data_IF_278911158921
#
_entry.id   IF_278911158921
#
_cell.length_a   1.000
_cell.length_b   1.000
_cell.length_c   1.000
_cell.angle_alpha   90.00
_cell.angle_beta   90.00
_cell.angle_gamma   90.00
#
_symmetry.space_group_name_H-M   'P 1'
#
loop_
_entity.id
_entity.type
_entity.pdbx_description
1 polymer ?
#
# COMPACT_ATOMS: atom_id res chain seq x y z
N UNK A 1 -2.35 -28.17 0.01
CA UNK A 1 -1.18 -27.25 -0.56
C UNK A 1 0.02 -27.50 -0.29
N UNK A 2 1.01 -27.13 -0.39
CA UNK A 2 2.34 -27.73 0.48
C UNK A 2 3.05 -25.77 0.61
N UNK A 3 4.00 -25.68 1.84
CA UNK A 3 4.01 -24.70 2.52
C UNK A 3 5.49 -23.92 1.11
N UNK A 4 5.79 -22.68 1.54
CA UNK A 4 6.89 -22.89 0.78
C UNK A 4 8.39 -22.86 1.73
N UNK A 5 9.39 -22.76 0.60
CA UNK A 5 10.70 -23.44 1.58
C UNK A 5 10.67 -22.44 2.73
N UNK A 6 11.52 -22.84 3.93
CA UNK A 6 12.16 -21.83 4.91
C UNK A 6 12.45 -20.00 4.49
N UNK A 7 13.83 -20.64 3.58
CA UNK A 7 14.49 -18.73 3.48
C UNK A 7 12.87 -18.14 2.58
N UNK A 8 12.08 -18.36 1.73
CA UNK A 8 11.03 -17.80 1.06
C UNK A 8 9.94 -17.44 2.28
N UNK A 9 9.84 -18.16 3.12
CA UNK A 9 9.13 -17.49 4.22
C UNK A 9 9.38 -17.02 5.21
N UNK A 10 10.74 -16.94 5.54
CA UNK A 10 11.65 -16.05 6.64
C UNK A 10 11.67 -14.78 5.71
N UNK A 11 11.71 -14.44 4.04
CA UNK A 11 11.87 -13.27 3.78
C UNK A 11 10.16 -12.76 3.41
N UNK A 12 9.56 -13.74 3.47
CA UNK A 12 8.19 -13.15 3.34
C UNK A 12 7.29 -12.20 4.65
N UNK A 13 8.10 -13.04 5.97
CA UNK A 13 7.46 -12.68 7.14
C UNK A 13 8.75 -11.84 7.99
N UNK A 14 9.69 -11.49 7.26
CA UNK A 14 10.25 -10.34 7.57
C UNK A 14 9.76 -9.33 7.98
N UNK A 15 10.10 -8.28 9.55
CA UNK A 15 9.39 -7.12 9.56
C UNK A 15 10.33 -6.21 8.27
N UNK A 16 8.96 -5.48 8.14
CA UNK A 16 9.29 -4.06 7.81
C UNK A 16 10.49 -2.89 8.48
N UNK A 17 10.89 -2.50 7.61
CA UNK A 17 11.88 -1.27 7.95
C UNK A 17 10.84 -0.30 8.26
N UNK A 18 10.89 0.55 9.55
CA UNK A 18 10.43 1.61 9.81
C UNK A 18 10.48 2.59 9.06
N UNK A 19 11.54 2.85 8.33
CA UNK A 19 11.64 3.97 7.60
C UNK A 19 11.35 3.62 6.08
N UNK A 20 10.78 2.58 5.95
CA UNK A 20 9.83 2.50 4.43
C UNK A 20 8.61 2.44 5.02
N UNK A 21 7.84 2.85 5.87
CA UNK A 21 6.58 3.05 6.37
C UNK A 21 6.17 4.38 6.18
N UNK A 22 5.21 4.95 5.37
CA UNK A 22 5.05 6.08 4.47
C UNK A 22 3.63 6.37 5.58
N UNK A 23 3.06 8.14 6.15
CA UNK A 23 2.11 8.14 7.15
C UNK A 23 1.48 8.89 5.63
N UNK A 24 0.14 8.76 6.03
CA UNK A 24 -1.14 9.70 5.09
C UNK A 24 -1.20 10.66 6.21
N UNK A 25 -1.70 12.41 5.53
CA UNK A 25 -2.60 13.31 6.46
C UNK A 25 -3.60 12.75 7.39
N UNK A 26 -3.98 11.43 7.12
CA UNK A 26 -5.17 11.22 7.82
C UNK A 26 -4.83 10.35 9.29
N UNK A 27 -4.09 10.15 8.83
CA UNK A 27 -3.27 8.96 10.11
C UNK A 27 -2.87 7.93 9.73
N UNK A 28 -3.14 7.68 8.40
CA UNK A 28 -3.55 5.98 7.72
C UNK A 28 -1.41 5.80 7.72
N UNK A 29 -0.94 5.19 8.39
CA UNK A 29 -0.15 4.23 7.85
C UNK A 29 0.18 3.13 6.92
N UNK A 30 1.14 3.22 5.75
CA UNK A 30 1.02 2.46 4.58
C UNK A 30 2.69 2.55 4.44
N UNK A 31 2.87 1.07 3.55
CA UNK A 31 3.71 0.55 3.14
C UNK A 31 3.76 1.07 1.59
N UNK A 32 4.65 2.02 0.83
CA UNK A 32 4.46 1.71 -0.66
C UNK A 32 4.62 0.38 -1.33
N UNK A 33 3.59 0.71 -2.17
CA UNK A 33 3.63 -0.50 -3.16
C UNK A 33 5.06 -1.40 -3.75
N UNK A 34 6.24 -0.35 -4.29
CA UNK A 34 7.14 -0.82 -4.52
C UNK A 34 8.50 -1.87 -3.66
N UNK A 35 7.81 -1.61 -2.12
CA UNK A 35 8.53 -2.44 -1.56
C UNK A 35 7.60 -3.78 -1.08
N UNK A 36 6.83 -3.86 -1.47
CA UNK A 36 5.58 -5.44 -1.93
C UNK A 36 6.48 -6.29 -2.73
N UNK A 37 6.79 -5.11 -3.86
CA UNK A 37 7.58 -5.82 -5.45
C UNK A 37 8.98 -6.23 -4.94
N UNK A 38 9.44 -5.39 -3.69
CA UNK A 38 10.83 -5.92 -3.49
C UNK A 38 10.87 -7.31 -2.53
N UNK A 39 10.00 -7.39 -1.67
CA UNK A 39 9.45 -8.75 -0.98
C UNK A 39 9.39 -9.75 -1.94
N UNK A 40 8.70 -9.91 -2.87
CA UNK A 40 8.43 -10.60 -3.68
C UNK A 40 9.59 -11.09 -4.68
N UNK A 41 10.17 -9.90 -4.89
CA UNK A 41 11.34 -10.32 -5.75
C UNK A 41 12.75 -11.09 -5.64
N UNK A 42 12.79 -10.47 -4.01
CA UNK A 42 13.69 -11.01 -3.13
C UNK A 42 13.23 -12.62 -2.90
N UNK A 43 12.35 -12.67 -2.49
CA UNK A 43 11.66 -13.85 -1.97
C UNK A 43 11.59 -14.79 -3.33
N UNK A 44 11.05 -14.98 -4.35
CA UNK A 44 10.57 -15.21 -5.51
C UNK A 44 11.59 -15.29 -7.14
N UNK A 45 12.20 -14.21 -6.67
CA UNK A 45 12.91 -14.03 -8.23
C UNK A 45 12.46 -12.81 -9.10
N UNK A 46 12.80 -12.11 -10.09
CA UNK A 46 11.78 -11.35 -11.19
C UNK A 46 11.21 -12.63 -12.15
N UNK A 47 10.36 -12.84 -12.67
CA UNK A 47 9.66 -14.03 -13.48
C UNK A 47 9.50 -14.86 -12.32
N UNK A 48 9.75 -15.27 -11.03
CA UNK A 48 8.77 -15.91 -10.27
C UNK A 48 7.53 -15.72 -9.76
N UNK A 49 7.04 -14.77 -9.76
CA UNK A 49 5.52 -14.16 -9.32
C UNK A 49 5.59 -13.46 -10.33
N UNK A 50 3.62 -13.34 -10.25
CA UNK A 50 3.29 -12.34 -11.34
C UNK A 50 1.77 -11.96 -11.04
N UNK A 51 0.84 -10.96 -10.94
CA UNK A 51 -0.49 -10.89 -11.00
C UNK A 51 -1.16 -10.92 -12.21
N UNK A 52 -2.19 -12.30 -12.32
CA UNK A 52 -3.20 -12.75 -13.35
C UNK A 52 -4.41 -11.68 -13.24
N UNK A 53 -4.51 -10.77 -14.23
CA UNK A 53 -6.20 -11.04 -13.97
C UNK A 53 -7.14 -12.00 -14.14
N UNK A 54 -7.96 -11.89 -13.34
CA UNK A 54 -9.30 -12.78 -13.33
C UNK A 54 -10.42 -12.17 -13.70
N UNK A 55 -11.04 -11.22 -13.36
CA UNK A 55 -12.20 -10.52 -14.29
C UNK A 55 -11.82 -9.46 -15.44
N UNK A 56 -12.48 -9.14 -16.28
CA UNK A 56 -12.54 -7.83 -17.12
C UNK A 56 -12.22 -6.63 -15.92
N UNK A 57 -11.94 -5.12 -16.78
CA UNK A 57 -11.82 -3.67 -15.89
C UNK A 57 -13.08 -3.25 -16.26
N UNK A 58 -13.49 -3.72 -14.84
CA UNK A 58 -14.93 -2.83 -14.60
C UNK A 58 -14.31 -0.73 -14.23
N UNK A 59 -14.54 -0.23 -15.16
CA UNK A 59 -14.94 1.39 -15.04
C UNK A 59 -16.26 2.07 -14.88
N UNK A 60 -16.34 2.35 -13.72
CA UNK A 60 -17.11 3.32 -13.07
C UNK A 60 -16.90 4.64 -12.93
N UNK A 61 -17.99 5.42 -12.89
CA UNK A 61 -18.33 6.65 -13.36
C UNK A 61 -16.37 7.25 -12.31
N UNK A 62 -16.15 6.86 -11.61
CA UNK A 62 -15.16 7.83 -10.28
C UNK A 62 -13.62 6.77 -10.01
N UNK A 63 -14.11 5.13 -10.49
CA UNK A 63 -13.39 4.17 -10.22
C UNK A 63 -13.52 2.80 -11.12
N UNK A 64 -11.91 2.61 -11.20
CA UNK A 64 -11.74 1.31 -11.90
C UNK A 64 -11.75 0.18 -11.11
N UNK A 65 -11.78 -0.80 -11.03
CA UNK A 65 -11.82 -2.09 -10.13
C UNK A 65 -11.85 -3.51 -11.16
N UNK A 66 -11.20 -4.23 -10.94
CA UNK A 66 -10.98 -5.77 -10.92
C UNK A 66 -10.15 -6.50 -10.02
N UNK A 67 -10.53 -7.77 -10.39
CA UNK A 67 -10.21 -9.06 -9.62
C UNK A 67 -8.73 -9.54 -10.20
N UNK A 68 -8.10 -9.79 -9.89
CA UNK A 68 -6.65 -10.06 -9.54
C UNK A 68 -6.18 -11.22 -8.80
N UNK A 69 -5.48 -12.57 -9.53
CA UNK A 69 -4.98 -13.33 -8.73
C UNK A 69 -3.07 -13.45 -8.77
N UNK A 70 -2.47 -13.27 -7.65
CA UNK A 70 -1.26 -13.52 -7.21
C UNK A 70 -0.46 -14.81 -7.41
N UNK A 71 0.12 -15.27 -8.11
CA UNK A 71 0.72 -16.68 -8.55
C UNK A 71 1.85 -16.20 -7.91
N UNK A 72 2.89 -17.11 -7.63
CA UNK A 72 4.23 -17.02 -7.34
C UNK A 72 4.54 -18.87 -7.60
N UNK A 73 5.76 -19.11 -8.00
CA UNK A 73 6.73 -19.88 -8.66
C UNK A 73 5.41 -20.93 -9.27
N UNK A 74 4.37 -20.30 -9.88
CA UNK A 74 3.18 -21.61 -10.71
C UNK A 74 1.78 -21.79 -9.52
N UNK A 75 1.69 -21.17 -8.18
CA UNK A 75 0.72 -21.48 -7.44
C UNK A 75 0.15 -20.50 -7.17
N UNK A 76 -1.25 -20.87 -7.70
CA UNK A 76 -1.97 -19.47 -7.13
C UNK A 76 -1.63 -19.39 -5.34
N UNK A 77 -1.77 -17.94 -5.01
CA UNK A 77 -1.67 -17.75 -4.26
C UNK A 77 -2.36 -17.46 -3.12
N UNK A 78 -3.36 -16.08 -3.81
CA UNK A 78 -4.12 -15.34 -3.38
C UNK A 78 -5.02 -14.56 -4.46
N UNK A 79 -6.11 -14.36 -4.23
CA UNK A 79 -7.61 -13.83 -4.90
C UNK A 79 -7.69 -12.13 -4.24
N UNK A 80 -7.78 -10.81 -4.68
CA UNK A 80 -8.02 -9.96 -4.27
C UNK A 80 -8.54 -9.31 -5.78
N UNK A 81 -9.87 -8.00 -5.10
CA UNK A 81 -10.22 -7.02 -5.86
C UNK A 81 -9.02 -5.76 -5.86
N UNK A 82 -8.68 -5.53 -6.77
CA UNK A 82 -7.93 -4.01 -6.59
C UNK A 82 -9.23 -3.14 -7.20
N UNK A 83 -8.55 -1.85 -6.39
CA UNK A 83 -9.68 -0.42 -7.17
C UNK A 83 -8.99 0.86 -6.99
N UNK A 84 -8.73 1.79 -7.53
CA UNK A 84 -8.37 2.79 -7.61
C UNK A 84 -9.18 4.14 -8.16
N UNK A 85 -8.96 4.91 -7.69
CA UNK A 85 -10.59 6.22 -7.85
C UNK A 85 -9.51 7.20 -8.60
N UNK A 86 -10.61 7.78 -9.85
CA UNK A 86 -10.06 8.68 -10.86
C UNK A 86 -11.34 9.85 -10.90
N UNK A 87 -10.65 10.99 -10.88
CA UNK A 87 -11.40 12.46 -11.15
C UNK A 87 -11.85 12.50 -12.38
N UNK A 88 -10.85 12.25 -13.97
CA UNK A 88 -10.76 12.64 -14.71
C UNK A 88 -10.72 11.49 -15.85
N UNK A 89 -11.98 11.18 -16.84
CA UNK A 89 -11.61 10.00 -17.26
C UNK A 89 -10.67 9.52 -18.44
N UNK A 90 -9.23 11.03 -18.84
CA UNK A 90 -8.19 10.68 -19.03
C UNK A 90 -7.07 10.06 -18.21
N UNK A 91 -7.41 10.10 -16.77
CA UNK A 91 -6.83 9.16 -15.89
C UNK A 91 -6.92 7.82 -15.75
N UNK A 92 -8.03 7.46 -16.91
CA UNK A 92 -8.21 5.69 -16.36
C UNK A 92 -7.00 4.93 -16.82
N UNK A 93 -6.16 5.20 -17.75
CA UNK A 93 -4.85 4.24 -17.76
C UNK A 93 -4.22 4.50 -16.52
N UNK A 94 -4.07 5.46 -16.11
CA UNK A 94 -3.31 5.45 -14.20
C UNK A 94 -3.81 4.48 -13.30
N UNK A 95 -5.16 5.09 -13.56
CA UNK A 95 -6.27 4.33 -12.29
C UNK A 95 -6.28 2.66 -12.52
N UNK A 96 -6.24 2.17 -13.95
CA UNK A 96 -6.04 1.08 -13.99
C UNK A 96 -4.80 0.26 -13.54
N UNK A 97 -3.38 1.31 -13.54
CA UNK A 97 -1.96 0.33 -12.92
C UNK A 97 -2.21 0.46 -11.09
N UNK A 98 -3.12 1.90 -11.16
CA UNK A 98 -3.42 2.27 -9.50
C UNK A 98 -4.28 0.65 -8.83
N UNK A 99 -5.15 0.37 -9.70
CA UNK A 99 -6.03 -0.74 -9.46
C UNK A 99 -5.29 -2.11 -8.94
N UNK A 100 -4.34 -2.18 -10.18
CA UNK A 100 -3.14 -3.60 -10.24
C UNK A 100 -2.95 -3.66 -8.88
N UNK A 101 -2.06 -2.57 -8.58
CA UNK A 101 -1.06 -2.49 -7.60
C UNK A 101 -2.03 -2.67 -6.40
N UNK A 102 -2.99 -1.93 -6.47
CA UNK A 102 -3.78 -2.15 -4.93
C UNK A 102 -4.34 -3.38 -4.65
N UNK A 103 -4.61 -4.15 -5.95
CA UNK A 103 -4.73 -5.80 -5.81
C UNK A 103 -3.88 -6.27 -5.42
N UNK A 104 -2.25 -6.08 -5.45
CA UNK A 104 -0.75 -6.80 -5.18
C UNK A 104 -0.97 -6.55 -3.61
N UNK A 105 -1.06 -5.47 -3.48
CA UNK A 105 -0.77 -5.34 -1.79
C UNK A 105 -1.48 -6.03 -0.87
N UNK A 106 -3.25 -6.27 -1.15
CA UNK A 106 -3.83 -7.00 -0.74
C UNK A 106 -3.78 -8.45 -0.48
N UNK A 107 -3.00 -8.79 -1.86
CA UNK A 107 -2.87 -10.74 -1.81
C UNK A 107 -1.34 -10.50 -1.25
N UNK A 108 -0.59 -9.33 -1.22
CA UNK A 108 0.99 -10.21 -0.46
C UNK A 108 0.45 -10.27 1.01
N UNK A 109 -0.89 -9.81 1.75
CA UNK A 109 -1.58 -9.66 2.73
C UNK A 109 -1.49 -11.88 3.41
N UNK A 110 -1.98 -12.42 2.40
CA UNK A 110 -2.06 -13.73 2.70
C UNK A 110 -0.77 -14.46 2.67
N UNK A 111 0.18 -13.68 2.11
CA UNK A 111 1.72 -14.22 2.16
C UNK A 111 2.40 -13.69 3.85
N UNK A 112 1.38 -13.02 4.47
CA UNK A 112 2.28 -12.58 5.46
C UNK A 112 3.16 -11.00 5.47
N UNK A 113 3.34 -10.51 4.14
CA UNK A 113 4.30 -9.13 3.90
C UNK A 113 3.88 -8.11 4.85
N UNK A 114 4.38 -7.23 5.37
CA UNK A 114 3.59 -6.11 6.07
C UNK A 114 2.47 -6.63 6.89
N UNK A 115 2.62 -7.68 7.51
CA UNK A 115 1.24 -7.89 8.19
C UNK A 115 1.01 -7.05 10.06
N UNK A 116 2.27 -6.56 10.09
CA UNK A 116 2.46 -5.57 11.44
C UNK A 116 1.79 -4.33 11.21
N UNK A 117 1.12 -3.47 9.90
CA UNK A 117 0.67 -2.66 9.86
C UNK A 117 -0.75 -2.60 10.18
N UNK A 118 -1.35 -3.69 10.40
CA UNK A 118 -2.23 -4.14 10.96
C UNK A 118 -2.82 -4.37 12.50
N UNK A 119 -1.96 -3.89 12.73
CA UNK A 119 -1.55 -4.39 14.23
C UNK A 119 -1.57 -3.25 15.12
N UNK A 120 -3.17 -2.90 15.70
CA UNK A 120 -3.08 -1.78 16.66
C UNK A 120 -2.29 -0.93 17.16
N UNK A 121 -1.51 -2.58 18.38
CA UNK A 121 -0.85 -2.19 19.06
C UNK A 121 0.65 -1.21 18.74
N UNK A 122 1.25 -2.14 17.27
CA UNK A 122 2.68 -1.39 16.14
C UNK A 122 2.02 -0.43 15.55
N UNK A 123 0.91 -0.16 15.03
CA UNK A 123 0.15 1.34 14.49
C UNK A 123 0.50 2.64 16.05
N UNK A 124 0.36 2.49 16.67
CA UNK A 124 0.22 3.16 18.13
C UNK A 124 1.79 3.41 18.59
N UNK A 125 2.44 2.19 18.65
CA UNK A 125 3.87 2.65 18.92
C UNK A 125 4.70 3.43 17.57
N UNK A 126 4.30 2.77 16.44
CA UNK A 126 5.03 3.34 15.35
C UNK A 126 4.64 5.10 15.28
N UNK A 127 3.19 5.28 15.67
CA UNK A 127 3.08 6.63 15.25
C UNK A 127 3.47 7.54 16.55
N UNK A 128 3.60 7.12 17.77
CA UNK A 128 4.34 7.82 18.96
C UNK A 128 5.98 8.56 19.03
N UNK A 129 6.48 6.78 18.19
CA UNK A 129 7.91 7.16 18.03
C UNK A 129 8.23 7.81 16.54
N UNK A 130 7.66 7.81 15.62
CA UNK A 130 8.03 8.32 14.06
C UNK A 130 7.34 9.21 13.58
N UNK A 131 5.73 9.84 14.11
CA UNK A 131 4.86 10.71 13.83
C UNK A 131 4.54 11.86 14.67
N UNK A 132 3.96 12.92 14.13
CA UNK A 132 3.49 13.80 15.07
C UNK A 132 2.20 14.32 14.39
N UNK A 133 1.61 14.90 15.33
CA UNK A 133 -0.09 15.63 14.50
C UNK A 133 -0.02 16.97 14.84
N UNK A 134 -0.05 17.90 14.09
CA UNK A 134 0.09 19.29 13.44
C UNK A 134 -1.68 20.03 13.03
N UNK A 135 -1.28 21.12 13.85
CA UNK A 135 -2.35 22.14 13.23
C UNK A 135 -2.02 22.79 11.78
N UNK A 136 -2.65 22.40 10.97
CA UNK A 136 -2.55 22.87 9.95
C UNK A 136 -3.40 23.93 9.21
N UNK A 137 -3.72 25.16 8.93
CA UNK A 137 -3.81 25.70 8.01
C UNK A 137 -4.16 25.80 6.67
N UNK A 138 -5.41 26.07 5.88
CA UNK A 138 -5.84 25.50 4.41
C UNK A 138 -4.99 27.25 3.62
N UNK A 139 -4.34 27.44 3.47
CA UNK A 139 -4.10 28.54 2.85
C UNK A 139 -5.18 29.68 2.04
N UNK A 140 -5.95 29.16 1.36
CA UNK A 140 -7.05 30.31 0.45
C UNK A 140 -8.40 29.79 1.42
N UNK A 141 -8.85 29.10 2.61
CA UNK A 141 -9.98 28.78 2.71
C UNK A 141 -10.23 29.65 4.39
N UNK A 142 -8.44 29.63 5.07
CA UNK A 142 -8.53 29.67 6.32
C UNK A 142 -8.95 28.18 7.65
N UNK A 143 -9.33 27.79 7.09
CA UNK A 143 -9.87 26.31 7.79
C UNK A 143 -8.46 25.45 8.28
N UNK A 144 -8.90 25.48 9.63
CA UNK A 144 -7.91 24.59 10.67
C UNK A 144 -8.24 23.00 10.78
N UNK A 145 -7.49 22.35 10.79
CA UNK A 145 -7.38 20.69 10.65
C UNK A 145 -6.16 20.43 11.00
N UNK A 146 -6.26 19.44 12.18
CA UNK A 146 -5.59 18.59 12.61
C UNK A 146 -4.76 17.31 11.50
N UNK A 147 -3.71 17.27 11.28
CA UNK A 147 -3.07 16.37 10.08
C UNK A 147 -1.52 15.64 11.03
N UNK A 148 -1.38 14.83 10.32
CA UNK A 148 -0.32 13.52 10.56
C UNK A 148 0.69 13.56 9.53
N UNK A 149 1.43 13.84 9.94
CA UNK A 149 3.28 13.56 9.53
C UNK A 149 4.31 12.59 9.70
N UNK A 150 4.99 12.70 9.49
CA UNK A 150 5.84 11.82 9.94
C UNK A 150 6.78 12.79 10.11
N UNK A 151 7.92 12.43 11.67
CA UNK A 151 8.59 13.44 11.96
C UNK A 151 10.20 13.92 11.24
N UNK A 152 10.20 13.24 10.08
CA UNK A 152 11.82 12.84 9.27
C UNK A 152 10.87 14.06 7.92
N UNK A 153 9.55 13.62 7.55
CA UNK A 153 9.07 14.92 6.59
C UNK A 153 9.40 16.48 6.78
N UNK A 154 9.03 17.20 5.68
CA UNK A 154 8.90 18.30 5.80
C UNK A 154 7.60 18.85 6.17
N UNK A 155 7.89 20.41 7.02
CA UNK A 155 6.43 20.94 7.40
C UNK A 155 5.22 20.70 6.10
N UNK A 156 3.79 20.92 6.48
CA UNK A 156 3.34 21.13 5.73
C UNK A 156 3.45 22.50 5.16
N UNK A 157 3.01 22.41 3.46
CA UNK A 157 3.10 23.93 2.76
C UNK A 157 2.11 24.62 2.22
N UNK A 158 1.74 24.05 1.13
CA UNK A 158 0.56 24.02 0.42
C UNK A 158 -0.15 22.90 -0.19
N UNK A 159 -1.67 22.36 -0.17
CA UNK A 159 -2.32 23.57 0.08
C UNK A 159 -2.84 24.33 1.92
N UNK A 160 -2.36 23.20 2.74
CA UNK A 160 -2.54 23.67 3.96
C UNK A 160 -1.14 23.84 4.26
N UNK A 161 -0.50 24.64 5.46
CA UNK A 161 0.48 25.20 5.88
C UNK A 161 0.27 24.89 7.45
N UNK A 162 1.49 24.00 8.05
CA UNK A 162 1.83 24.15 9.71
C UNK A 162 2.03 25.76 10.04
#
# INVERSE_FOLDING_TARGET
>A
MQAFSKDIANILLAPVDDMDIEMKPDGLIYLPEIKYRRVLNKAFGPGGWGLAPRSETNVGPKVVSREYALVCQGRLVAVARGEQEYFDPSNIPTATEGCKSNALMRCCKDLGIASELWDPRFIREFKAKYCVEVFAEHVSTKKKKKLWRRKDQPKFDYPWKE
#
